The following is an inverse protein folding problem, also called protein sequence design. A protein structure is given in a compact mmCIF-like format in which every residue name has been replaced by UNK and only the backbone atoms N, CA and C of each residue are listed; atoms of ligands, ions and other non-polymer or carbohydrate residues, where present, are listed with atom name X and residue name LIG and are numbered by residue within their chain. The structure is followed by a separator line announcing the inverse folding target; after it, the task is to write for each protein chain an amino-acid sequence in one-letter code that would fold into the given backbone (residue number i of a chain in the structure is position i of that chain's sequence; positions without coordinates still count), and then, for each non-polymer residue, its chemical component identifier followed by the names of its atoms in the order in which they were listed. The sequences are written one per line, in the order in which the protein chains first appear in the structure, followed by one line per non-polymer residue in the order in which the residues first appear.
data_IF_745966424418
#
_entry.id   IF_745966424418
#
_cell.length_a   1.000
_cell.length_b   1.000
_cell.length_c   1.000
_cell.angle_alpha   90.00
_cell.angle_beta   90.00
_cell.angle_gamma   90.00
#
_symmetry.space_group_name_H-M   'P 1'
#
loop_
_entity.id
_entity.type
_entity.pdbx_description
1 polymer ?
#
# COMPACT_ATOMS: atom_id res chain seq x y z
N UNK A 1 30.26 -13.57 20.17
CA UNK A 1 29.10 -13.29 20.13
C UNK A 1 28.92 -11.50 19.23
N UNK A 2 28.10 -11.96 18.34
CA UNK A 2 27.54 -10.62 17.30
C UNK A 2 27.36 -9.52 18.77
N UNK A 3 28.02 -8.16 18.61
CA UNK A 3 27.72 -7.02 19.17
C UNK A 3 25.71 -7.44 18.95
N UNK A 4 24.94 -6.98 19.77
CA UNK A 4 23.50 -6.68 19.96
C UNK A 4 22.65 -5.21 19.12
N UNK A 5 24.13 -4.22 18.78
CA UNK A 5 23.74 -3.09 17.70
C UNK A 5 23.11 -3.81 16.63
N UNK A 6 23.60 -4.72 15.79
CA UNK A 6 23.24 -5.27 14.59
C UNK A 6 21.87 -5.78 14.31
N UNK A 7 21.72 -6.68 15.75
CA UNK A 7 20.85 -7.50 15.47
C UNK A 7 18.99 -6.94 15.70
N UNK A 8 19.18 -5.15 16.02
CA UNK A 8 18.15 -4.47 15.61
C UNK A 8 17.80 -3.78 14.16
N UNK A 9 18.74 -4.28 13.53
CA UNK A 9 18.53 -3.73 11.61
C UNK A 9 18.30 -4.96 10.72
N UNK A 10 19.10 -6.22 11.10
CA UNK A 10 19.02 -7.55 10.49
C UNK A 10 17.53 -7.98 9.98
N UNK A 11 17.35 -7.68 8.20
CA UNK A 11 16.26 -8.02 7.70
C UNK A 11 16.27 -9.51 7.85
N UNK A 12 15.40 -10.13 8.22
CA UNK A 12 15.33 -12.08 8.19
C UNK A 12 14.49 -12.47 6.98
N UNK A 13 14.97 -13.02 6.31
CA UNK A 13 14.43 -13.48 4.69
C UNK A 13 14.65 -15.30 5.13
N UNK A 14 13.15 -16.03 5.01
CA UNK A 14 13.49 -17.16 5.48
C UNK A 14 11.83 -17.19 4.87
N UNK A 15 12.33 -18.56 3.41
CA UNK A 15 11.25 -19.12 2.72
C UNK A 15 10.31 -18.07 1.67
N UNK A 16 10.70 -16.70 1.66
CA UNK A 16 9.81 -16.24 1.11
C UNK A 16 9.34 -15.09 2.01
N UNK A 17 9.83 -14.72 2.66
CA UNK A 17 8.75 -13.96 3.93
C UNK A 17 10.33 -13.08 4.72
N UNK A 18 9.95 -11.98 4.41
CA UNK A 18 11.19 -10.61 5.36
C UNK A 18 9.88 -10.61 6.46
N UNK A 19 11.25 -10.43 7.18
CA UNK A 19 10.92 -9.32 9.03
C UNK A 19 11.38 -8.47 9.29
N UNK A 20 11.27 -7.52 9.47
CA UNK A 20 11.92 -6.67 10.09
C UNK A 20 11.44 -5.34 10.68
N UNK A 21 12.23 -4.48 11.13
CA UNK A 21 11.57 -3.42 11.81
C UNK A 21 11.31 -1.92 10.73
N UNK A 22 10.16 -1.50 11.32
CA UNK A 22 9.57 -0.88 10.24
C UNK A 22 9.11 -1.08 9.24
N UNK A 23 8.63 -1.87 8.80
CA UNK A 23 7.80 -2.77 7.36
C UNK A 23 6.95 -1.73 6.88
N UNK A 24 6.34 -0.93 8.34
CA UNK A 24 5.26 0.12 8.13
C UNK A 24 5.88 1.74 7.89
N UNK A 25 6.24 2.21 7.06
CA UNK A 25 6.14 1.54 5.71
C UNK A 25 6.98 1.69 5.27
N UNK A 26 8.27 1.48 5.34
CA UNK A 26 9.26 1.44 4.28
C UNK A 26 9.39 0.63 3.09
N UNK A 27 8.18 -0.47 3.55
CA UNK A 27 8.13 -1.84 2.21
C UNK A 27 7.16 -0.77 1.41
N UNK A 28 6.22 0.04 1.28
CA UNK A 28 5.82 1.30 0.61
C UNK A 28 6.16 2.26 0.06
N UNK A 29 7.30 2.27 0.47
CA UNK A 29 8.54 3.11 -0.16
C UNK A 29 9.48 2.39 -1.08
N UNK A 30 9.83 1.73 -0.62
CA UNK A 30 10.24 0.15 -1.82
C UNK A 30 9.33 0.09 -2.94
N UNK A 31 8.26 -0.16 -2.49
CA UNK A 31 7.17 -1.01 -3.82
C UNK A 31 7.05 0.31 -4.50
N UNK A 32 6.80 1.58 -4.11
CA UNK A 32 6.61 3.45 -5.04
C UNK A 32 7.83 2.89 -5.76
N UNK A 33 9.49 2.92 -5.16
CA UNK A 33 10.79 3.54 -6.02
C UNK A 33 10.75 1.64 -7.12
N UNK A 34 10.25 0.76 -6.81
CA UNK A 34 10.58 0.05 -7.83
C UNK A 34 9.37 -0.21 -9.10
N UNK A 35 8.66 -0.10 -8.71
CA UNK A 35 7.09 0.83 -9.67
C UNK A 35 7.67 1.38 -10.83
N UNK A 36 8.38 2.56 -10.06
CA UNK A 36 8.77 3.66 -10.99
C UNK A 36 10.00 3.28 -11.96
N UNK A 37 10.92 2.59 -11.03
CA UNK A 37 12.23 1.96 -12.26
C UNK A 37 11.37 1.48 -13.33
N UNK A 38 10.65 0.54 -13.57
CA UNK A 38 9.53 0.07 -14.77
C UNK A 38 8.83 0.77 -15.71
N UNK A 39 8.19 1.96 -15.32
CA UNK A 39 7.48 2.79 -16.15
C UNK A 39 8.36 3.54 -17.46
N UNK A 40 8.32 3.12 -18.08
CA UNK A 40 8.77 4.14 -18.92
C UNK A 40 8.01 4.89 -19.93
N UNK A 41 6.79 4.69 -20.14
CA UNK A 41 6.37 6.44 -20.86
C UNK A 41 4.95 6.36 -20.34
N UNK A 42 4.63 6.93 -19.31
CA UNK A 42 3.67 7.29 -18.24
C UNK A 42 2.91 8.25 -19.40
N UNK A 43 1.08 8.11 -19.10
CA UNK A 43 0.62 8.75 -20.04
C UNK A 43 -0.09 9.64 -19.24
N UNK A 44 0.17 10.02 -18.31
CA UNK A 44 0.19 10.81 -16.77
C UNK A 44 1.12 11.42 -16.02
N UNK A 45 0.88 12.29 -15.09
CA UNK A 45 1.89 13.60 -14.69
C UNK A 45 1.96 12.43 -13.38
N UNK A 46 3.23 11.50 -12.77
CA UNK A 46 3.03 11.31 -11.41
C UNK A 46 3.52 11.82 -10.64
N UNK A 47 3.35 11.79 -9.86
CA UNK A 47 4.22 12.75 -8.20
C UNK A 47 4.40 11.55 -7.37
N UNK A 48 5.39 10.97 -6.83
CA UNK A 48 5.98 10.11 -6.01
C UNK A 48 6.01 10.78 -4.08
N UNK A 49 5.05 11.21 -3.54
CA UNK A 49 4.88 11.22 -2.66
C UNK A 49 5.67 10.38 -1.17
N UNK A 50 6.28 10.95 -0.48
CA UNK A 50 7.17 10.55 1.06
C UNK A 50 6.67 11.06 1.64
N UNK A 51 5.90 10.86 2.51
CA UNK A 51 4.57 11.58 2.95
C UNK A 51 5.45 11.36 4.88
N UNK A 52 5.16 12.14 5.51
CA UNK A 52 5.36 12.02 7.01
C UNK A 52 4.22 12.18 7.86
N UNK A 53 4.70 11.72 8.97
CA UNK A 53 3.47 11.78 10.04
C UNK A 53 2.14 11.04 9.88
N UNK A 54 2.21 10.05 8.98
CA UNK A 54 0.86 8.98 9.12
C UNK A 54 0.32 8.57 9.90
N UNK A 55 1.33 7.76 10.65
CA UNK A 55 1.03 7.63 12.43
C UNK A 55 0.12 8.39 12.71
N UNK A 56 0.33 9.22 13.13
CA UNK A 56 0.08 10.53 14.25
C UNK A 56 -1.63 10.95 13.37
N UNK A 57 -1.74 11.03 11.82
CA UNK A 57 -2.99 11.38 11.54
C UNK A 57 -2.87 11.83 10.19
N UNK A 58 -2.28 11.59 9.44
CA UNK A 58 -2.37 11.44 7.67
C UNK A 58 -1.66 13.08 7.41
N UNK A 59 -0.86 13.14 8.20
CA UNK A 59 -0.98 14.56 7.90
C UNK A 59 0.23 15.20 6.93
N UNK A 60 1.22 14.58 6.36
CA UNK A 60 1.62 14.62 5.48
C UNK A 60 1.52 14.52 3.63
N UNK A 61 0.42 13.31 4.09
CA UNK A 61 -0.49 12.97 3.00
C UNK A 61 -1.25 14.50 2.46
N UNK A 62 -2.19 14.91 3.57
CA UNK A 62 -3.14 16.08 3.40
C UNK A 62 -2.64 17.43 2.93
N UNK A 63 -1.26 17.79 3.34
CA UNK A 63 -0.59 18.87 2.81
C UNK A 63 0.01 18.46 1.60
N UNK A 64 0.44 17.34 1.52
CA UNK A 64 1.13 17.02 0.07
C UNK A 64 -0.06 16.91 -1.10
N UNK A 65 -1.12 16.42 -0.96
CA UNK A 65 -2.37 16.76 -1.93
C UNK A 65 -2.90 18.00 -2.13
N UNK A 66 -2.84 19.04 -0.98
CA UNK A 66 -3.12 20.06 -0.91
C UNK A 66 -2.30 21.11 -2.01
N UNK A 67 -1.35 20.77 -2.62
CA UNK A 67 0.05 21.01 -2.93
C UNK A 67 -0.08 21.02 -4.09
N UNK A 68 0.05 19.43 -4.26
CA UNK A 68 -0.35 18.81 -5.37
C UNK A 68 -1.76 18.74 -6.44
N UNK A 69 -2.35 18.81 -5.67
CA UNK A 69 -3.89 18.83 -5.95
C UNK A 69 -4.07 17.88 -7.29
N UNK A 70 -4.03 16.83 -7.10
CA UNK A 70 -4.09 15.42 -8.09
C UNK A 70 -5.36 15.34 -8.31
N UNK A 71 -5.48 14.49 -9.81
CA UNK A 71 -6.70 14.23 -10.01
C UNK A 71 -7.32 12.91 -9.30
N UNK A 72 -6.30 12.05 -9.38
CA UNK A 72 -5.84 10.79 -8.83
C UNK A 72 -5.52 10.62 -7.37
N UNK A 73 -5.74 10.29 -6.26
CA UNK A 73 -4.57 10.13 -5.14
C UNK A 73 -4.53 8.64 -5.36
N UNK A 74 -3.46 7.89 -4.48
CA UNK A 74 -3.02 6.63 -4.04
C UNK A 74 -2.10 6.17 -3.46
N UNK A 75 -3.05 5.91 -2.00
CA UNK A 75 -2.28 4.98 -0.87
C UNK A 75 -1.24 4.48 -0.90
N UNK A 76 -0.07 4.22 -0.29
CA UNK A 76 0.51 2.56 -0.98
C UNK A 76 0.96 2.06 0.29
N UNK A 77 0.73 1.60 1.31
CA UNK A 77 0.80 1.21 2.95
C UNK A 77 0.97 -0.06 3.26
N UNK A 78 0.60 -0.61 4.02
CA UNK A 78 0.85 -2.16 4.33
C UNK A 78 -0.87 -2.17 4.96
N UNK A 79 -1.48 -2.99 5.64
CA UNK A 79 -2.51 -3.43 5.88
C UNK A 79 -2.38 -4.80 6.59
N UNK A 80 -3.65 -4.92 7.92
CA UNK A 80 -3.45 -6.09 8.58
C UNK A 80 -3.47 -7.55 7.75
N UNK A 81 -3.28 -8.40 8.34
CA UNK A 81 -3.58 -9.54 7.79
C UNK A 81 -4.35 -10.32 8.86
N UNK A 82 -5.32 -11.04 8.90
CA UNK A 82 -6.61 -11.63 9.29
C UNK A 82 -6.19 -13.10 9.16
N UNK A 83 -5.40 -13.93 8.85
CA UNK A 83 -4.74 -15.06 8.84
C UNK A 83 -4.55 -16.47 10.16
N UNK A 84 -4.82 -15.67 11.55
CA UNK A 84 -4.50 -16.20 12.91
C UNK A 84 -5.20 -16.17 13.29
N UNK A 85 -5.68 -17.75 14.38
CA UNK A 85 -6.68 -17.23 15.32
C UNK A 85 -6.16 -16.41 16.15
N UNK A 86 -7.75 -15.51 16.38
CA UNK A 86 -7.62 -14.15 17.76
C UNK A 86 -7.71 -13.10 16.73
N UNK A 87 -7.36 -13.24 15.65
CA UNK A 87 -7.16 -11.80 14.70
C UNK A 87 -8.92 -11.28 14.39
N UNK A 88 -8.68 -10.19 14.26
CA UNK A 88 -10.28 -9.63 13.92
C UNK A 88 -10.69 -10.48 12.89
N UNK A 89 -11.82 -9.80 12.89
CA UNK A 89 -12.57 -10.23 11.32
C UNK A 89 -12.25 -9.49 9.94
N UNK A 90 -11.66 -10.47 8.97
CA UNK A 90 -11.81 -9.70 7.51
C UNK A 90 -10.82 -10.65 6.68
N UNK A 91 -10.72 -10.36 5.34
CA UNK A 91 -10.35 -11.24 4.56
C UNK A 91 -9.24 -11.39 3.96
N UNK A 92 -8.23 -10.23 4.37
CA UNK A 92 -6.69 -10.38 4.20
C UNK A 92 -5.61 -11.45 4.73
N UNK A 93 -5.10 -12.13 3.88
CA UNK A 93 -4.23 -13.18 3.86
C UNK A 93 -2.28 -13.13 3.25
N UNK A 94 -1.84 -13.54 3.75
CA UNK A 94 -0.61 -13.47 2.52
C UNK A 94 -0.31 -14.22 2.25
N UNK A 95 0.67 -14.32 1.19
CA UNK A 95 0.43 -14.72 -0.13
C UNK A 95 -1.11 -15.19 -0.86
N UNK A 96 -1.62 -13.82 -1.03
CA UNK A 96 -3.10 -13.44 -1.44
C UNK A 96 -2.49 -12.17 -2.49
N UNK A 97 -1.40 -11.75 -2.95
CA UNK A 97 -1.19 -10.98 -3.62
C UNK A 97 -1.06 -9.05 -3.02
N UNK A 98 -1.81 -8.87 -4.50
CA UNK A 98 -1.63 -7.12 -3.73
C UNK A 98 -3.19 -7.02 -3.21
N UNK A 99 -3.49 -6.20 -1.48
CA UNK A 99 -4.56 -6.00 -1.29
C UNK A 99 -5.36 -4.73 -2.00
N UNK A 100 -6.00 -4.37 -2.49
CA UNK A 100 -6.63 -3.53 -2.74
C UNK A 100 -7.74 -2.83 -2.33
N UNK A 101 -7.79 -1.81 -1.90
CA UNK A 101 -8.62 -1.17 -0.88
C UNK A 101 -10.10 -1.07 -1.13
N UNK A 102 -10.95 -1.26 -0.95
CA UNK A 102 -12.21 -1.47 -0.75
C UNK A 102 -12.61 0.15 -0.17
N UNK A 103 -12.57 -0.18 1.21
CA UNK A 103 -12.69 1.12 2.19
C UNK A 103 -12.16 0.49 3.71
N UNK A 104 -11.60 1.77 4.51
CA UNK A 104 -11.06 1.70 6.01
C UNK A 104 -11.97 2.94 6.52
N UNK A 105 -11.78 3.02 7.67
CA UNK A 105 -12.05 3.89 8.83
C UNK A 105 -12.06 5.98 8.32
N UNK A 106 -11.32 5.71 7.13
CA UNK A 106 -11.05 7.03 6.68
C UNK A 106 -11.20 7.33 5.35
N UNK A 107 -11.21 6.44 4.66
CA UNK A 107 -12.02 6.57 3.20
C UNK A 107 -12.83 5.47 2.76
N UNK A 108 -13.76 5.85 1.88
CA UNK A 108 -14.17 5.23 0.06
C UNK A 108 -13.52 4.84 -0.83
N UNK A 109 -13.26 4.01 -1.29
CA UNK A 109 -11.78 3.84 -2.52
C UNK A 109 -13.19 4.32 -3.65
N UNK A 110 -12.64 5.00 -4.89
CA UNK A 110 -13.54 5.33 -5.82
C UNK A 110 -14.07 4.30 -6.77
N UNK A 111 -14.92 4.05 -7.20
CA UNK A 111 -15.94 2.56 -7.70
C UNK A 111 -14.77 2.14 -8.86
N UNK A 112 -14.61 3.34 -10.12
CA UNK A 112 -14.35 2.93 -11.24
C UNK A 112 -12.62 2.94 -11.23
N UNK A 113 -12.00 3.24 -10.04
CA UNK A 113 -10.28 2.98 -9.63
C UNK A 113 -10.53 1.43 -9.36
N UNK A 114 -11.19 1.14 -8.48
CA UNK A 114 -11.37 0.02 -8.11
C UNK A 114 -11.27 -1.18 -9.24
N UNK A 115 -12.34 -1.12 -9.61
CA UNK A 115 -12.93 -1.76 -11.15
C UNK A 115 -11.47 -1.73 -12.23
N UNK A 116 -11.37 -0.48 -12.59
CA UNK A 116 -10.21 -0.91 -13.28
C UNK A 116 -9.24 -0.99 -12.77
N UNK A 117 -8.90 -1.49 -11.23
CA UNK A 117 -7.68 -2.26 -10.72
C UNK A 117 -8.01 -3.44 -10.95
N UNK A 118 -8.79 -4.19 -10.70
CA UNK A 118 -9.35 -5.60 -10.80
C UNK A 118 -8.70 -5.86 -12.07
N UNK A 119 -9.73 -5.20 -13.13
CA UNK A 119 -9.48 -5.93 -14.22
C UNK A 119 -8.46 -5.84 -14.75
N UNK A 120 -7.12 -4.77 -14.53
CA UNK A 120 -5.64 -4.72 -14.96
C UNK A 120 -5.14 -6.13 -13.95
N UNK A 121 -5.51 -6.61 -12.77
CA UNK A 121 -4.89 -7.74 -11.99
C UNK A 121 -5.33 -8.93 -12.78
N UNK A 122 -6.56 -9.17 -13.33
CA UNK A 122 -7.03 -10.30 -14.24
C UNK A 122 -6.36 -10.37 -15.68
N UNK A 123 -6.24 -9.16 -16.44
CA UNK A 123 -5.74 -9.30 -17.58
C UNK A 123 -4.12 -10.03 -17.45
N UNK A 124 -3.47 -9.25 -16.41
CA UNK A 124 -2.28 -9.39 -16.32
C UNK A 124 -1.65 -10.38 -15.43
N UNK A 125 -2.72 -11.30 -14.57
CA UNK A 125 -2.85 -12.89 -13.88
C UNK A 125 -1.85 -12.05 -12.59
N UNK A 126 -1.93 -10.54 -12.64
CA UNK A 126 -1.79 -10.32 -10.96
C UNK A 126 -2.53 -11.12 -9.90
N UNK A 127 -2.07 -11.64 -8.74
CA UNK A 127 -2.20 -11.63 -7.82
C UNK A 127 -3.26 -10.64 -6.92
N UNK A 128 -4.10 -10.49 -6.36
CA UNK A 128 -4.74 -9.69 -5.55
C UNK A 128 -6.01 -9.90 -4.81
N UNK A 129 -6.69 -8.93 -3.05
CA UNK A 129 -7.69 -9.03 -3.06
C UNK A 129 -8.14 -8.38 -2.24
N UNK A 130 -9.53 -8.47 -2.08
CA UNK A 130 -10.31 -7.02 -1.85
C UNK A 130 -10.10 -6.93 -0.45
N UNK A 131 -9.41 -5.55 0.19
CA UNK A 131 -9.49 -5.32 1.39
C UNK A 131 -10.37 -4.02 1.70
N UNK A 132 -10.98 -4.35 3.18
CA UNK A 132 -12.17 -3.97 3.89
C UNK A 132 -11.59 -4.03 5.30
N UNK A 133 -11.17 -2.61 5.92
CA UNK A 133 -10.82 -3.00 7.40
C UNK A 133 -11.44 -1.99 8.18
N UNK A 134 -11.50 -2.22 9.18
CA UNK A 134 -12.68 -1.75 10.53
C UNK A 134 -12.07 -0.88 11.81
N UNK A 135 -10.64 -1.00 11.06
CA UNK A 135 -9.71 -0.26 12.04
C UNK A 135 -8.65 0.44 11.40
N UNK A 136 -8.28 1.53 11.80
CA UNK A 136 -6.98 2.32 10.62
C UNK A 136 -7.26 2.77 9.73
N UNK A 137 -6.96 3.68 8.87
CA UNK A 137 -7.01 4.18 7.48
C UNK A 137 -5.01 4.17 6.86
N UNK A 138 -5.52 4.91 5.83
CA UNK A 138 -4.39 5.61 4.95
C UNK A 138 -4.08 6.93 4.90
N UNK A 139 -3.14 7.24 4.17
CA UNK A 139 -3.21 9.12 3.43
C UNK A 139 -4.30 8.81 2.76
N UNK A 140 -4.98 8.32 1.82
CA UNK A 140 -6.15 8.36 1.22
C UNK A 140 -6.93 9.15 2.08
N UNK A 141 -7.39 8.92 3.07
CA UNK A 141 -8.81 9.25 3.68
C UNK A 141 -8.62 10.96 3.86
N UNK A 142 -6.88 11.44 4.12
CA UNK A 142 -6.46 12.64 4.37
C UNK A 142 -6.95 13.36 2.63
N UNK A 143 -6.17 12.91 2.00
CA UNK A 143 -6.31 13.04 0.46
C UNK A 143 -7.76 13.61 -0.20
N UNK A 144 -8.73 12.52 0.27
CA UNK A 144 -10.36 12.86 -0.61
C UNK A 144 -10.84 14.00 0.35
N UNK A 145 -10.24 14.47 1.30
CA UNK A 145 -11.09 15.63 2.06
C UNK A 145 -10.25 17.04 1.17
N UNK A 146 -9.11 16.41 0.32
CA UNK A 146 -8.30 18.52 0.10
C UNK A 146 -9.57 18.71 -1.56
N UNK A 147 -9.19 19.86 -1.34
CA UNK A 147 -10.01 20.77 -2.81
C UNK A 147 -11.68 20.12 -2.36
N UNK A 148 -12.22 20.41 -3.73
CA UNK A 148 -13.09 19.92 -4.33
C UNK A 148 -13.34 18.37 -3.65
N UNK A 149 -12.72 17.50 -3.50
CA UNK A 149 -12.27 15.58 -3.27
C UNK A 149 -11.77 15.43 -4.62
N UNK A 150 -11.02 14.62 -3.67
CA UNK A 150 -9.81 13.72 -4.65
C UNK A 150 -10.35 12.12 -5.15
N UNK A 151 -10.47 11.80 -6.29
CA UNK A 151 -10.63 10.20 -5.88
C UNK A 151 -9.42 9.65 -5.67
N UNK A 152 -9.99 8.69 -4.79
CA UNK A 152 -8.53 8.24 -4.26
C UNK A 152 -8.70 6.84 -3.96
N UNK A 153 -7.70 5.81 -4.13
CA UNK A 153 -7.38 4.01 -4.13
C UNK A 153 -6.54 3.77 -3.37
N UNK A 154 -6.58 2.76 -2.33
CA UNK A 154 -5.29 2.36 -1.85
C UNK A 154 -4.84 1.16 -2.00
N UNK A 155 -3.71 0.78 -2.24
CA UNK A 155 -2.85 -0.37 -2.77
C UNK A 155 -1.53 -0.91 -1.95
N UNK A 156 -2.22 -1.77 -0.37
CA UNK A 156 -1.61 -2.17 0.23
C UNK A 156 -0.99 -4.25 0.28
N UNK A 157 0.64 -4.37 1.03
CA UNK A 157 1.03 -5.49 1.23
C UNK A 157 0.15 -5.57 2.30
N UNK A 158 0.15 -6.74 2.73
CA UNK A 158 -0.53 -7.62 3.84
C UNK A 158 0.48 -7.71 4.94
N UNK A 159 0.73 -7.30 6.01
CA UNK A 159 1.61 -7.67 6.72
C UNK A 159 0.78 -8.08 8.40
N UNK A 160 1.29 -9.06 8.69
CA UNK A 160 1.55 -9.51 10.36
C UNK A 160 2.34 -8.77 10.84
N UNK A 161 1.78 -8.82 12.49
CA UNK A 161 2.38 -7.28 13.35
C UNK A 161 2.10 -6.41 12.51
N UNK A 162 1.69 -6.09 12.53
CA UNK A 162 1.19 -4.41 12.03
C UNK A 162 1.50 -3.56 13.26
N UNK A 163 2.06 -2.29 13.51
CA UNK A 163 2.63 -1.26 14.25
C UNK A 163 3.23 -2.49 15.58
N UNK A 164 3.99 -3.53 15.65
CA UNK A 164 4.59 -4.19 16.05
C UNK A 164 5.84 -3.90 16.19
N UNK A 165 7.31 -4.54 16.97
CA UNK A 165 8.13 -4.23 17.01
C UNK A 165 8.90 -4.91 15.67
N UNK A 166 8.41 -5.65 15.29
CA UNK A 166 8.92 -6.52 13.79
C UNK A 166 7.25 -6.65 12.90
N UNK A 167 7.00 -6.26 11.66
CA UNK A 167 6.19 -7.41 11.17
C UNK A 167 6.80 -8.05 10.04
N UNK A 168 5.62 -9.13 9.66
CA UNK A 168 6.04 -9.61 8.44
C UNK A 168 5.35 -9.50 7.17
N UNK A 169 5.96 -9.69 6.25
CA UNK A 169 5.69 -9.13 5.19
C UNK A 169 5.82 -10.85 4.06
N UNK A 170 5.10 -11.01 2.84
CA UNK A 170 5.45 -12.33 2.11
C UNK A 170 6.04 -11.28 0.88
N UNK A 171 7.53 -11.92 0.03
CA UNK A 171 8.07 -11.22 -0.93
C UNK A 171 6.93 -11.75 -2.27
N UNK A 172 5.33 -12.37 -2.21
CA UNK A 172 5.00 -12.43 -3.16
C UNK A 172 3.89 -11.37 -3.33
N UNK A 173 3.81 -11.28 -2.75
CA UNK A 173 2.94 -9.60 -2.04
C UNK A 173 3.25 -8.57 -2.59
N UNK A 174 4.91 -8.33 -2.12
CA UNK A 174 5.76 -7.25 -2.91
C UNK A 174 5.73 -7.10 -3.83
N UNK A 175 5.63 -8.03 -4.57
CA UNK A 175 5.98 -8.27 -5.81
C UNK A 175 4.92 -8.08 -7.00
N UNK A 176 3.55 -8.38 -6.28
CA UNK A 176 2.02 -8.31 -6.84
C UNK A 176 1.86 -6.69 -6.88
N UNK A 177 2.13 -6.41 -5.69
CA UNK A 177 1.65 -4.63 -5.54
C UNK A 177 2.81 -3.93 -6.18
N UNK A 178 4.09 -4.03 -6.44
CA UNK A 178 5.07 -3.92 -7.24
C UNK A 178 4.33 -3.55 -8.74
N UNK A 179 4.10 -4.51 -9.05
CA UNK A 179 3.48 -4.95 -10.41
C UNK A 179 2.22 -4.36 -10.99
N UNK A 180 1.17 -4.02 -9.99
CA UNK A 180 -0.17 -3.22 -9.89
C UNK A 180 -0.04 -2.18 -10.25
N UNK A 181 0.79 -1.53 -9.03
CA UNK A 181 1.59 -0.24 -8.98
C UNK A 181 1.69 0.30 -10.93
N UNK A 182 2.96 -0.71 -11.45
CA UNK A 182 3.46 -0.58 -12.47
C UNK A 182 2.16 -0.40 -13.30
N UNK A 183 1.42 -1.10 -13.74
CA UNK A 183 0.57 -1.16 -14.32
C UNK A 183 -0.52 -0.02 -14.01
N UNK A 184 -0.81 0.35 -13.30
CA UNK A 184 -1.66 1.29 -12.65
C UNK A 184 -1.36 2.99 -13.20
N UNK A 185 0.14 3.51 -13.23
CA UNK A 185 1.06 4.07 -13.42
C UNK A 185 1.11 4.00 -15.35
N UNK A 186 1.01 2.91 -15.77
CA UNK A 186 0.84 3.48 -17.01
C UNK A 186 -0.63 2.95 -17.97
N UNK A 187 -1.96 3.50 -16.79
CA UNK A 187 -3.10 3.60 -17.25
C UNK A 187 -3.16 4.83 -17.90
N UNK A 188 -4.19 4.82 -19.07
CA UNK A 188 -4.35 6.06 -19.37
C UNK A 188 -6.05 6.59 -19.01
N UNK A 189 -6.25 7.62 -17.81
CA UNK A 189 -6.91 8.39 -17.19
C UNK A 189 -8.13 9.34 -17.81
N UNK A 190 -7.52 9.56 -19.35
CA UNK A 190 -8.51 10.36 -19.73
C UNK A 190 -9.60 9.65 -20.49
#
# INVERSE_FOLDING_TARGET
TPSNSSAASDVYKRQGYITAKAIDDRVGCYMLLAAMMNVKKPKNDIYLAFTVQEEVGTRGGQVTAQRIQPDIGVAVDVTPCHDRPGDLEGSNALDHGVAIKISDTGSISDEGLVNKSIALCKEHNVPYQKDVIYVGGTDAGAMTLVGGGIKTIGFSVVTRYTHGPNAIVSQKDIEATVKMLELFMNVDFE
#
